data_IF_378878731211
#
_entry.id   IF_378878731211
#
_cell.length_a   1.000
_cell.length_b   1.000
_cell.length_c   1.000
_cell.angle_alpha   90.00
_cell.angle_beta   90.00
_cell.angle_gamma   90.00
#
_symmetry.space_group_name_H-M   'P 1'
#
loop_
_entity.id
_entity.type
_entity.pdbx_description
1 polymer ?
#
# COMPACT_ATOMS: atom_id res chain seq x y z
N UNK A 1 -8.44 6.89 8.60
CA UNK A 1 -7.79 7.97 7.51
C UNK A 1 -7.92 6.89 6.58
N UNK A 2 -8.83 7.44 4.93
CA UNK A 2 -8.53 6.86 3.87
C UNK A 2 -7.60 6.85 3.44
N UNK A 3 -7.31 6.26 2.36
CA UNK A 3 -6.46 6.13 0.77
C UNK A 3 -6.65 7.40 0.68
N UNK A 4 -8.11 7.77 -0.21
CA UNK A 4 -7.88 9.07 -0.60
C UNK A 4 -7.66 10.17 0.32
N UNK A 5 -7.95 10.50 1.44
CA UNK A 5 -7.26 11.65 2.16
C UNK A 5 -5.97 11.39 2.14
N UNK A 6 -5.17 10.57 2.35
CA UNK A 6 -4.08 10.69 2.59
C UNK A 6 -2.94 11.17 1.22
N UNK A 7 -3.44 10.56 -0.26
CA UNK A 7 -3.19 11.17 -1.44
C UNK A 7 -3.88 12.11 -2.31
N UNK A 8 -4.87 13.21 -1.41
CA UNK A 8 -5.63 14.01 -1.70
C UNK A 8 -4.69 14.87 -2.69
N UNK A 9 -3.16 14.83 -2.26
CA UNK A 9 -2.33 15.77 -3.11
C UNK A 9 -1.73 15.18 -4.96
N UNK A 10 -1.87 13.88 -5.36
CA UNK A 10 -1.97 13.40 -6.02
C UNK A 10 -3.01 13.71 -7.31
N UNK A 11 -2.54 13.98 -8.51
CA UNK A 11 -3.07 14.62 -9.86
C UNK A 11 -3.67 13.03 -10.37
N UNK A 12 -4.67 12.74 -10.99
CA UNK A 12 -5.14 12.10 -11.19
C UNK A 12 -4.92 11.53 -12.54
N UNK A 13 -4.52 13.04 -13.58
CA UNK A 13 -4.49 13.05 -15.02
C UNK A 13 -3.04 12.76 -15.70
N UNK A 14 -2.31 12.34 -14.52
CA UNK A 14 -0.68 12.41 -15.19
C UNK A 14 -0.17 10.44 -15.15
N UNK A 15 -0.87 9.82 -13.94
CA UNK A 15 -0.91 8.42 -13.83
C UNK A 15 -1.57 8.17 -12.80
N UNK A 16 -2.37 6.76 -13.33
CA UNK A 16 -3.06 6.30 -12.25
C UNK A 16 -2.72 6.18 -11.24
N UNK A 17 -2.74 6.47 -10.00
CA UNK A 17 -2.73 6.20 -8.38
C UNK A 17 -2.69 4.94 -8.05
N UNK A 18 -2.00 3.74 -8.18
CA UNK A 18 -1.75 2.19 -7.87
C UNK A 18 -1.72 2.08 -6.34
N UNK A 19 -2.78 2.28 -5.49
CA UNK A 19 -2.46 2.00 -4.07
C UNK A 19 -3.88 1.22 -4.16
N UNK A 20 -3.97 0.13 -2.57
CA UNK A 20 -4.61 -1.11 -2.38
C UNK A 20 -5.07 -0.43 -0.80
N UNK A 21 -6.33 -0.78 -0.55
CA UNK A 21 -6.38 -0.32 0.70
C UNK A 21 -7.07 -2.12 1.44
N UNK A 22 -6.41 -2.06 2.59
CA UNK A 22 -7.45 -3.08 3.45
C UNK A 22 -7.78 -3.17 4.97
N UNK A 23 -8.68 -3.25 4.64
CA UNK A 23 -9.05 -3.32 6.80
C UNK A 23 -9.22 -4.48 7.24
N UNK A 24 -8.48 -4.43 8.11
CA UNK A 24 -8.71 -5.82 9.27
C UNK A 24 -9.84 -5.03 10.32
N UNK A 25 -9.63 -5.97 11.10
CA UNK A 25 -10.67 -5.96 12.70
C UNK A 25 -10.07 -5.02 13.04
N UNK A 26 -8.72 -4.87 13.37
CA UNK A 26 -7.63 -3.49 14.62
C UNK A 26 -7.10 -2.53 13.72
N UNK A 27 -6.48 -3.09 12.20
CA UNK A 27 -5.84 -2.11 11.43
C UNK A 27 -6.54 -1.54 9.86
N UNK A 28 -5.83 -0.64 9.66
CA UNK A 28 -6.15 -0.10 8.17
C UNK A 28 -4.71 0.04 7.75
N UNK A 29 -4.62 -0.95 5.87
CA UNK A 29 -3.13 -0.97 5.33
C UNK A 29 -3.44 -0.19 4.47
N UNK A 30 -2.50 0.56 4.10
CA UNK A 30 -2.47 1.50 2.70
C UNK A 30 -1.37 1.02 1.59
N UNK A 31 -1.16 0.56 1.17
CA UNK A 31 -0.10 -0.05 0.32
C UNK A 31 -0.13 0.81 -1.51
N UNK A 32 0.90 1.48 -1.40
CA UNK A 32 0.75 2.05 -2.42
C UNK A 32 2.17 2.43 -3.74
N UNK A 33 2.46 2.53 -5.02
CA UNK A 33 3.10 3.09 -5.92
C UNK A 33 3.39 3.62 -5.98
N UNK A 34 4.67 4.78 -6.59
CA UNK A 34 4.73 6.12 -7.01
C UNK A 34 5.91 5.65 -7.69
N UNK A 35 5.98 6.16 -9.13
CA UNK A 35 6.88 6.55 -9.74
C UNK A 35 7.96 7.61 -9.81
N UNK A 36 9.08 7.57 -9.79
CA UNK A 36 10.50 8.17 -9.22
C UNK A 36 10.25 9.29 -10.45
N UNK A 37 10.17 10.51 -9.54
CA UNK A 37 10.23 12.06 -10.72
C UNK A 37 11.82 11.97 -11.59
N UNK A 38 12.99 11.61 -10.87
CA UNK A 38 14.35 11.34 -11.29
C UNK A 38 14.28 9.93 -12.31
N UNK A 39 14.41 9.97 -13.59
CA UNK A 39 14.90 8.79 -14.40
C UNK A 39 16.08 8.72 -14.50
N UNK A 40 17.09 8.53 -13.32
CA UNK A 40 18.22 8.86 -13.25
C UNK A 40 19.06 7.47 -13.91
N UNK A 41 17.97 6.52 -13.78
CA UNK A 41 18.97 5.16 -14.57
C UNK A 41 18.13 4.03 -15.09
N UNK A 42 17.57 3.72 -16.58
CA UNK A 42 16.30 3.46 -17.66
C UNK A 42 15.64 1.97 -17.26
N UNK A 43 15.70 1.44 -15.75
CA UNK A 43 15.94 -0.36 -15.71
C UNK A 43 15.08 -0.91 -14.79
N UNK A 44 15.81 0.01 -13.32
CA UNK A 44 15.20 -1.00 -12.30
C UNK A 44 14.52 0.01 -10.71
N UNK A 45 14.74 1.06 -10.78
CA UNK A 45 14.49 1.40 -9.76
C UNK A 45 13.46 2.96 -10.33
N UNK A 46 12.12 2.26 -11.38
CA UNK A 46 11.46 3.38 -11.71
C UNK A 46 10.51 3.86 -10.59
N UNK A 47 10.33 2.69 -10.05
CA UNK A 47 9.19 2.59 -8.65
C UNK A 47 9.36 2.79 -7.10
N UNK A 48 8.53 3.38 -6.52
CA UNK A 48 8.58 3.39 -5.06
C UNK A 48 7.77 2.76 -4.47
N UNK A 49 7.49 1.87 -3.40
CA UNK A 49 6.68 1.07 -2.88
C UNK A 49 6.62 1.95 -1.31
N UNK A 50 5.34 2.09 -0.99
CA UNK A 50 5.13 2.82 0.29
C UNK A 50 3.82 1.95 0.86
N UNK A 51 4.43 1.31 2.69
CA UNK A 51 3.69 0.54 3.47
C UNK A 51 3.31 1.60 4.64
N UNK A 52 1.51 1.97 4.90
CA UNK A 52 1.30 2.58 5.86
C UNK A 52 0.44 2.00 7.04
N UNK A 53 0.66 1.62 7.86
CA UNK A 53 -0.57 0.30 9.07
C UNK A 53 -0.89 1.67 9.89
N UNK A 54 -2.52 1.18 9.90
CA UNK A 54 -2.95 2.54 10.79
C UNK A 54 -3.32 1.29 12.13
N UNK A 55 -3.19 1.63 13.63
CA UNK A 55 -4.42 1.43 13.94
C UNK A 55 -6.13 1.96 14.12
N UNK A 56 -6.93 0.97 13.96
CA UNK A 56 -8.18 1.45 14.21
C UNK A 56 -8.67 1.84 15.84
N UNK A 57 -8.72 3.06 15.79
CA UNK A 57 -9.66 3.27 17.23
C UNK A 57 -10.97 2.83 16.73
N UNK A 58 -11.54 2.20 18.54
CA UNK A 58 -13.14 1.88 18.66
C UNK A 58 -13.82 2.92 18.95
N UNK A 59 -14.60 3.39 17.59
CA UNK A 59 -15.36 4.98 17.54
C UNK A 59 -16.23 4.70 18.71
N UNK A 60 -15.86 5.69 19.94
CA UNK A 60 -16.53 6.04 21.18
C UNK A 60 -16.91 7.47 20.67
N UNK A 61 -18.22 7.59 19.47
CA UNK A 61 -19.05 8.93 19.70
C UNK A 61 -17.95 10.35 18.76
N UNK A 62 -16.63 10.16 18.46
CA UNK A 62 -16.18 11.22 17.53
C UNK A 62 -15.79 10.76 16.22
N UNK A 63 -16.44 12.03 15.24
CA UNK A 63 -16.50 11.86 13.88
C UNK A 63 -15.44 11.65 12.77
N UNK A 64 -13.69 12.04 13.99
CA UNK A 64 -12.64 12.16 13.24
C UNK A 64 -11.87 11.13 13.34
N UNK A 65 -11.70 9.72 12.82
CA UNK A 65 -11.07 8.87 12.80
C UNK A 65 -9.28 9.18 11.95
N UNK A 66 -9.15 10.06 12.99
CA UNK A 66 -7.54 9.60 13.10
C UNK A 66 -6.87 8.47 13.30
N UNK A 67 -7.03 7.87 12.22
CA UNK A 67 -6.04 6.20 12.83
C UNK A 67 -4.79 6.67 13.05
N UNK A 68 -4.45 6.32 14.15
CA UNK A 68 -2.57 6.31 14.56
C UNK A 68 -1.71 5.65 13.83
N UNK A 69 -0.67 6.43 12.70
CA UNK A 69 0.28 5.58 12.45
C UNK A 69 0.91 4.91 13.32
N UNK A 70 0.94 3.58 13.13
CA UNK A 70 1.98 2.30 13.90
C UNK A 70 2.92 2.19 12.96
N UNK A 71 2.98 1.87 11.59
CA UNK A 71 3.86 1.77 10.67
C UNK A 71 4.11 2.53 9.65
N UNK A 72 5.34 2.80 9.41
CA UNK A 72 5.16 3.12 7.48
C UNK A 72 7.01 2.76 7.31
N UNK A 73 6.59 2.43 6.12
CA UNK A 73 8.12 2.06 5.29
C UNK A 73 8.46 2.27 4.11
N UNK A 74 9.61 2.57 2.98
CA UNK A 74 9.25 2.78 1.79
C UNK A 74 10.49 1.45 1.53
N UNK A 75 9.78 1.06 0.26
CA UNK A 75 11.00 0.33 -0.72
C UNK A 75 10.79 0.72 -2.37
N UNK A 76 11.84 0.30 -2.39
CA UNK A 76 13.14 1.03 -3.93
C UNK A 76 12.47 -0.07 -5.03
N UNK A 77 11.84 -0.90 -4.82
CA UNK A 77 11.68 -2.14 -5.80
C UNK A 77 10.21 -2.81 -5.34
N UNK A 78 9.74 -3.25 -6.14
CA UNK A 78 8.95 -4.62 -6.27
C UNK A 78 9.12 -5.85 -5.73
N UNK A 79 10.16 -5.94 -5.88
CA UNK A 79 10.58 -7.55 -5.11
C UNK A 79 10.98 -7.11 -3.57
N UNK A 80 11.57 -6.44 -3.63
CA UNK A 80 12.50 -5.43 -2.13
C UNK A 80 10.62 -5.60 -1.36
N UNK A 81 10.02 -4.64 -1.37
CA UNK A 81 8.41 -4.77 -0.95
C UNK A 81 7.19 -6.02 -0.94
N UNK A 82 7.72 -6.71 -1.99
CA UNK A 82 7.13 -7.86 -2.17
C UNK A 82 7.66 -8.88 -0.84
N UNK A 83 9.09 -9.61 -0.60
CA UNK A 83 9.74 -10.06 -0.14
C UNK A 83 9.57 -9.50 1.31
N UNK A 84 9.88 -8.64 1.84
CA UNK A 84 9.52 -7.88 2.98
C UNK A 84 7.97 -7.66 3.20
N UNK A 85 7.12 -7.61 2.56
CA UNK A 85 5.45 -7.33 2.52
C UNK A 85 4.88 -8.44 3.61
N UNK A 86 5.40 -9.60 3.66
CA UNK A 86 4.39 -10.78 3.69
C UNK A 86 5.16 -10.89 5.38
N UNK A 87 5.99 -10.73 6.10
CA UNK A 87 6.70 -10.64 7.44
C UNK A 87 6.06 -9.26 8.12
N UNK A 88 5.91 -8.01 7.51
CA UNK A 88 5.35 -7.02 7.76
C UNK A 88 4.28 -7.32 8.51
N UNK A 89 3.16 -7.26 7.39
CA UNK A 89 1.78 -7.66 7.34
C UNK A 89 1.58 -9.03 8.68
N UNK A 90 2.40 -10.15 8.74
CA UNK A 90 2.30 -10.83 9.67
C UNK A 90 2.41 -10.54 11.07
N UNK A 91 2.74 -8.99 11.34
CA UNK A 91 2.81 -8.54 12.55
C UNK A 91 1.67 -7.76 12.90
N UNK A 92 0.72 -7.79 11.96
CA UNK A 92 -0.14 -7.40 11.99
C UNK A 92 -2.06 -7.66 12.09
N UNK A 93 -2.02 -8.87 11.05
CA UNK A 93 -2.54 -9.82 10.44
C UNK A 93 -2.56 -11.42 11.06
N UNK A 94 -3.16 -10.99 11.78
CA UNK A 94 -2.90 -12.61 12.75
C UNK A 94 -3.36 -13.74 12.34
N UNK A 95 -4.51 -13.27 11.33
CA UNK A 95 -5.36 -14.05 10.66
C UNK A 95 -5.19 -14.27 9.47
N UNK A 96 -4.56 -15.67 9.01
CA UNK A 96 -3.70 -16.51 7.89
C UNK A 96 -4.44 -15.77 6.30
N UNK A 97 -5.79 -16.04 6.62
CA UNK A 97 -6.73 -15.65 5.56
C UNK A 97 -6.68 -14.59 5.13
N UNK A 98 -6.32 -13.21 6.32
CA UNK A 98 -6.25 -11.73 5.99
C UNK A 98 -5.65 -11.60 5.10
N UNK A 99 -3.94 -12.11 5.67
CA UNK A 99 -2.88 -12.41 5.66
C UNK A 99 -3.04 -12.35 3.61
N UNK A 100 -3.35 -13.52 3.38
CA UNK A 100 -3.24 -13.48 2.06
C UNK A 100 -4.05 -12.67 0.98
N UNK A 101 -5.09 -12.36 1.22
CA UNK A 101 -5.72 -11.65 0.54
C UNK A 101 -5.37 -10.08 0.50
N UNK A 102 -4.41 -9.81 1.64
CA UNK A 102 -3.74 -8.45 1.29
C UNK A 102 -2.68 -8.51 0.77
N UNK A 103 -1.52 -10.00 0.88
CA UNK A 103 -1.05 -9.78 -0.17
C UNK A 103 -1.54 -10.24 -1.79
N UNK A 104 -2.73 -10.81 -1.55
CA UNK A 104 -2.68 -11.16 -2.80
C UNK A 104 -3.62 -9.42 -3.66
N UNK A 105 -3.83 -8.48 -3.08
CA UNK A 105 -4.10 -7.22 -3.27
C UNK A 105 -2.84 -6.61 -3.70
N UNK A 106 -2.15 -6.47 -2.45
CA UNK A 106 -0.66 -6.14 -3.06
C UNK A 106 -0.02 -6.26 -4.20
N UNK A 107 -0.27 -7.57 -5.34
CA UNK A 107 0.37 -7.69 -6.08
C UNK A 107 -0.23 -7.02 -7.63
N UNK A 108 -1.27 -6.00 -7.31
CA UNK A 108 -1.91 -5.67 -8.06
C UNK A 108 -0.87 -4.05 -8.12
N UNK A 109 0.24 -3.89 -7.51
CA UNK A 109 0.75 -3.00 -7.48
C UNK A 109 2.16 -3.09 -8.30
N UNK A 110 2.18 -3.92 -8.58
CA UNK A 110 2.98 -4.49 -9.95
C UNK A 110 2.78 -3.68 -11.35
N UNK A 111 4.24 -3.00 -11.64
CA UNK A 111 3.61 -2.39 -12.93
C UNK A 111 3.42 -2.95 -13.89
N UNK A 112 3.73 -4.20 -14.11
CA UNK A 112 3.14 -5.22 -14.83
C UNK A 112 1.91 -6.15 -15.09
N UNK A 113 1.30 -6.12 -13.85
CA UNK A 113 0.03 -6.18 -13.46
C UNK A 113 -0.22 -7.26 -14.48
N UNK A 114 -1.04 -6.11 -15.34
CA UNK A 114 -2.61 -5.88 -16.23
C UNK A 114 -1.48 -6.78 -17.68
N UNK A 115 -0.56 -6.28 -17.93
CA UNK A 115 0.18 -6.63 -19.30
C UNK A 115 0.44 -8.12 -19.15
N UNK A 116 0.57 -8.79 -18.21
CA UNK A 116 0.50 -10.43 -18.34
C UNK A 116 -0.71 -10.76 -17.70
N UNK A 117 -1.99 -9.86 -17.84
CA UNK A 117 -3.24 -10.60 -18.38
C UNK A 117 -3.80 -10.52 -19.46
N UNK A 118 -3.21 -9.94 -20.77
CA UNK A 118 -3.95 -10.50 -21.97
C UNK A 118 -4.91 -9.45 -22.23
N UNK A 119 -4.95 -8.27 -21.83
CA UNK A 119 -5.80 -7.05 -22.12
C UNK A 119 -5.52 -5.90 -23.16
#
# INVERSE_FOLDING_TARGET
MKAKELFSFVKKDEFEPAFVEFYSADHNIILTRFERVLKTDKNKDQWMYFVYIFKREPTKGKKDNLGISVYNKIFHSYEEFMENLYFILGEYLVDSHELIKCMNLAKKLNPNYYDGQGI
#
